data_IF_709257399657
#
_entry.id   IF_709257399657
#
_cell.length_a   1.000
_cell.length_b   1.000
_cell.length_c   1.000
_cell.angle_alpha   90.00
_cell.angle_beta   90.00
_cell.angle_gamma   90.00
#
_symmetry.space_group_name_H-M   'P 1'
#
loop_
_entity.id
_entity.type
_entity.pdbx_description
1 polymer ?
#
# COMPACT_ATOMS: atom_id res chain seq x y z
N UNK A 1 17.54 6.71 -20.38
CA UNK A 1 17.27 7.23 -21.31
C UNK A 1 18.28 8.35 -21.15
N UNK A 2 19.39 9.04 -22.54
CA UNK A 2 20.23 9.75 -22.59
C UNK A 2 19.46 11.01 -23.10
N UNK A 3 19.28 12.31 -21.92
CA UNK A 3 19.07 13.55 -22.57
C UNK A 3 19.23 14.34 -23.67
N UNK A 4 20.80 13.72 -24.10
CA UNK A 4 21.43 14.46 -25.74
C UNK A 4 20.67 13.85 -26.81
N UNK A 5 19.53 12.82 -26.98
CA UNK A 5 18.96 12.30 -28.17
C UNK A 5 17.67 12.58 -28.20
N UNK A 6 17.12 13.72 -27.76
CA UNK A 6 15.86 14.68 -28.31
C UNK A 6 16.58 15.85 -28.87
N UNK A 7 15.86 16.50 -30.12
CA UNK A 7 16.12 17.45 -30.68
C UNK A 7 15.18 18.28 -29.85
N UNK A 8 15.03 19.79 -29.89
CA UNK A 8 14.66 20.77 -29.23
C UNK A 8 12.43 20.33 -29.95
N UNK A 9 13.17 20.26 -31.29
CA UNK A 9 11.49 19.89 -31.69
C UNK A 9 10.75 18.76 -31.24
N UNK A 10 11.97 17.51 -31.48
CA UNK A 10 11.05 16.08 -31.13
C UNK A 10 10.66 16.78 -29.52
N UNK A 11 11.15 17.31 -28.69
CA UNK A 11 10.29 17.45 -27.47
C UNK A 11 9.34 18.23 -27.41
N UNK A 12 9.32 19.10 -28.20
CA UNK A 12 8.01 19.67 -28.29
C UNK A 12 7.13 19.20 -28.82
N UNK A 13 7.38 18.48 -30.18
CA UNK A 13 6.01 17.25 -30.55
C UNK A 13 5.87 16.33 -29.48
N UNK A 14 6.76 16.11 -28.92
CA UNK A 14 6.69 14.82 -27.33
C UNK A 14 5.57 15.53 -26.39
N UNK A 15 5.70 16.73 -25.79
CA UNK A 15 4.83 17.85 -24.96
C UNK A 15 3.56 17.79 -25.97
N UNK A 16 3.68 18.10 -26.96
CA UNK A 16 2.05 18.69 -27.66
C UNK A 16 1.24 16.81 -28.33
N UNK A 17 1.88 15.73 -28.06
CA UNK A 17 1.12 15.08 -28.00
C UNK A 17 0.72 14.26 -27.15
N UNK A 18 1.48 14.51 -25.71
CA UNK A 18 0.89 13.92 -24.49
C UNK A 18 -0.39 15.07 -23.99
N UNK A 19 -0.21 16.41 -24.05
CA UNK A 19 -0.88 16.91 -24.40
C UNK A 19 -2.51 16.57 -25.04
N UNK A 20 -2.21 16.75 -26.04
CA UNK A 20 -3.57 16.31 -26.80
C UNK A 20 -4.59 14.64 -26.17
N UNK A 21 -3.22 13.99 -25.92
CA UNK A 21 -3.66 12.56 -25.57
C UNK A 21 -4.33 12.42 -24.12
N UNK A 22 -3.87 13.65 -23.16
CA UNK A 22 -4.11 13.17 -22.20
C UNK A 22 -5.81 13.42 -21.62
N UNK A 23 -6.21 13.08 -20.36
CA UNK A 23 -7.41 12.91 -20.16
C UNK A 23 -8.08 14.44 -19.65
N UNK A 24 -9.11 14.74 -20.35
CA UNK A 24 -9.71 15.73 -20.31
C UNK A 24 -10.46 16.09 -19.01
N UNK A 25 -10.82 17.35 -18.64
CA UNK A 25 -10.83 17.64 -17.33
C UNK A 25 -12.11 17.83 -17.18
N UNK A 26 -12.67 17.86 -18.55
CA UNK A 26 -14.37 18.02 -18.49
C UNK A 26 -15.03 17.35 -18.99
N UNK A 27 -16.21 16.46 -18.79
CA UNK A 27 -17.03 15.49 -19.81
C UNK A 27 -18.07 16.27 -20.24
N UNK A 28 -18.65 16.02 -21.45
CA UNK A 28 -19.46 16.77 -21.97
C UNK A 28 -21.07 15.72 -21.29
N UNK A 29 -22.18 17.16 -21.20
CA UNK A 29 -23.30 16.35 -21.15
C UNK A 29 -23.73 14.88 -21.43
N UNK A 30 -24.06 14.19 -20.70
CA UNK A 30 -24.94 12.58 -21.44
C UNK A 30 -23.47 11.95 -22.18
N UNK A 31 -22.37 13.08 -22.73
CA UNK A 31 -21.03 12.26 -22.95
C UNK A 31 -19.82 11.30 -22.29
N UNK A 32 -19.34 11.09 -23.14
CA UNK A 32 -17.78 10.24 -22.68
C UNK A 32 -16.43 11.06 -22.91
N UNK A 33 -16.14 10.34 -21.64
CA UNK A 33 -14.22 11.25 -22.22
C UNK A 33 -13.33 10.19 -22.14
N UNK A 34 -12.57 10.07 -22.49
CA UNK A 34 -11.37 9.01 -22.36
C UNK A 34 -10.39 9.90 -22.56
N UNK A 35 -8.90 9.53 -22.11
CA UNK A 35 -7.69 9.79 -22.93
C UNK A 35 -6.57 9.47 -21.87
N UNK A 36 -5.11 9.83 -21.84
CA UNK A 36 -3.79 8.73 -21.06
C UNK A 36 -3.84 9.74 -19.37
N UNK A 37 -3.61 8.92 -19.07
CA UNK A 37 -3.17 9.39 -17.22
C UNK A 37 -1.24 9.09 -17.58
N UNK A 38 -1.19 10.26 -16.83
CA UNK A 38 0.42 9.91 -16.47
C UNK A 38 0.86 9.49 -15.53
N UNK A 39 1.97 8.52 -14.74
CA UNK A 39 2.33 8.46 -13.36
C UNK A 39 4.26 8.54 -13.57
N UNK A 40 4.18 8.43 -12.88
CA UNK A 40 6.53 7.81 -12.43
C UNK A 40 5.90 6.26 -12.57
N UNK A 41 7.68 6.27 -12.80
CA UNK A 41 7.90 4.58 -12.99
C UNK A 41 8.44 3.89 -11.72
N UNK A 42 7.53 4.52 -10.76
CA UNK A 42 7.85 3.64 -9.36
C UNK A 42 7.63 2.31 -9.08
N UNK A 43 8.03 1.52 -8.91
CA UNK A 43 7.66 0.23 -9.42
C UNK A 43 6.77 -0.17 -7.79
N UNK A 44 5.10 -1.13 -8.22
CA UNK A 44 3.81 -1.37 -6.65
C UNK A 44 2.78 -1.11 -7.94
N UNK A 45 1.98 -0.76 -7.15
CA UNK A 45 0.37 -0.84 -7.60
C UNK A 45 0.28 0.67 -7.69
N UNK A 46 -0.52 1.29 -8.74
CA UNK A 46 -0.87 2.58 -8.97
C UNK A 46 -2.12 2.70 -8.19
N UNK A 47 -2.44 3.81 -7.27
CA UNK A 47 -3.35 4.40 -6.81
C UNK A 47 -3.85 5.43 -7.61
N UNK A 48 -5.23 5.60 -8.02
CA UNK A 48 -5.53 6.72 -8.81
C UNK A 48 -7.23 7.35 -8.49
N UNK A 49 -6.99 8.18 -7.70
CA UNK A 49 -8.11 8.82 -7.49
C UNK A 49 -9.23 9.90 -8.21
N UNK A 50 -10.38 9.25 -8.37
CA UNK A 50 -11.07 10.14 -9.83
C UNK A 50 -12.12 11.05 -9.03
N UNK A 51 -12.19 12.50 -8.87
CA UNK A 51 -12.69 13.30 -8.35
C UNK A 51 -14.06 13.69 -9.20
N UNK A 52 -15.39 13.27 -9.36
CA UNK A 52 -15.92 14.21 -10.08
C UNK A 52 -16.65 14.94 -9.58
N UNK A 53 -16.74 16.18 -10.14
CA UNK A 53 -17.92 17.23 -9.52
C UNK A 53 -19.29 17.56 -10.30
N UNK A 54 -20.17 17.13 -10.05
CA UNK A 54 -21.91 17.66 -10.84
C UNK A 54 -22.46 18.51 -9.94
N UNK A 55 -22.95 19.27 -10.01
CA UNK A 55 -24.20 19.92 -9.68
C UNK A 55 -24.33 20.33 -8.31
N UNK A 56 -22.67 20.76 -7.66
CA UNK A 56 -22.43 21.07 -6.19
C UNK A 56 -21.86 19.58 -5.60
N UNK A 57 -22.39 18.54 -5.95
CA UNK A 57 -21.65 17.36 -5.28
C UNK A 57 -20.94 16.51 -6.33
N UNK A 58 -19.86 15.69 -4.56
CA UNK A 58 -18.62 15.40 -5.45
C UNK A 58 -18.87 13.91 -5.65
N UNK A 59 -18.20 13.09 -6.24
CA UNK A 59 -18.30 11.61 -7.03
C UNK A 59 -16.84 11.97 -6.57
N UNK A 60 -15.97 10.60 -5.74
CA UNK A 60 -14.96 10.04 -5.43
C UNK A 60 -14.99 8.29 -5.51
N UNK A 61 -13.58 7.94 -6.65
CA UNK A 61 -13.40 6.92 -7.18
C UNK A 61 -11.75 6.57 -7.21
N UNK A 62 -11.78 5.94 -6.27
CA UNK A 62 -10.92 5.13 -6.09
C UNK A 62 -10.00 3.73 -6.80
N UNK A 63 -8.79 3.54 -8.33
CA UNK A 63 -8.62 2.28 -8.65
C UNK A 63 -7.23 2.32 -8.69
N UNK A 64 -7.01 0.48 -8.21
CA UNK A 64 -5.70 0.31 -7.84
C UNK A 64 -5.37 -0.46 -9.04
N UNK A 65 -4.47 0.07 -9.39
CA UNK A 65 -4.09 -0.81 -11.17
C UNK A 65 -2.14 -1.47 -10.80
N UNK A 66 -2.52 -2.60 -10.73
CA UNK A 66 -0.85 -3.33 -9.97
C UNK A 66 -0.31 -2.89 -11.45
N UNK A 67 0.79 -3.05 -11.65
CA UNK A 67 1.80 -2.67 -12.30
C UNK A 67 2.52 -4.28 -12.89
N UNK A 68 2.17 -4.47 -14.09
CA UNK A 68 3.02 -5.86 -14.92
C UNK A 68 4.76 -6.02 -14.21
N UNK A 69 4.65 -7.64 -13.80
CA UNK A 69 5.65 -7.80 -13.22
C UNK A 69 6.24 -7.48 -11.76
N UNK A 70 5.23 -6.41 -11.26
CA UNK A 70 5.49 -6.52 -9.64
C UNK A 70 4.60 -7.06 -8.82
N UNK A 71 5.22 -7.66 -7.45
CA UNK A 71 4.72 -8.81 -6.97
C UNK A 71 4.83 -8.13 -5.41
N UNK A 72 3.57 -7.65 -5.07
CA UNK A 72 3.74 -7.12 -3.65
C UNK A 72 3.77 -8.34 -2.53
N UNK A 73 4.64 -7.95 -1.40
CA UNK A 73 5.18 -8.52 -0.56
C UNK A 73 4.12 -9.67 0.19
N UNK A 74 2.64 -9.11 0.40
CA UNK A 74 1.44 -9.88 1.07
C UNK A 74 0.43 -10.50 0.22
N UNK A 75 0.97 -10.45 -0.99
CA UNK A 75 0.39 -11.76 -2.30
C UNK A 75 1.17 -13.37 -1.76
N UNK A 76 2.50 -13.46 -1.38
CA UNK A 76 2.79 -14.46 -1.09
C UNK A 76 1.82 -15.45 0.46
N UNK A 77 0.98 -14.43 1.05
CA UNK A 77 1.15 -15.07 2.19
C UNK A 77 -0.30 -15.72 2.18
N UNK A 78 -1.33 -16.56 1.86
CA UNK A 78 -2.52 -17.06 2.27
C UNK A 78 -3.20 -16.70 3.20
N UNK A 79 -3.71 -15.51 3.39
CA UNK A 79 -4.74 -15.16 4.65
C UNK A 79 -5.83 -16.11 4.80
N UNK A 80 -6.62 -16.68 3.71
CA UNK A 80 -7.70 -17.34 4.72
C UNK A 80 -6.80 -19.18 5.13
N UNK A 81 -5.38 -19.26 5.35
CA UNK A 81 -4.99 -20.28 5.54
C UNK A 81 -3.87 -20.62 6.76
N UNK A 82 -4.33 -18.83 7.31
CA UNK A 82 -2.65 -18.54 8.19
C UNK A 82 -3.44 -18.96 9.66
N UNK A 83 -4.59 -18.98 9.90
CA UNK A 83 -4.79 -19.55 10.94
C UNK A 83 -6.21 -21.07 11.10
N UNK A 84 -6.19 -21.69 11.44
CA UNK A 84 -7.14 -22.56 11.73
C UNK A 84 -8.47 -21.98 12.03
N UNK A 85 -9.84 -22.26 11.57
CA UNK A 85 -11.36 -21.83 12.46
C UNK A 85 -11.03 -21.50 13.89
N UNK A 86 -10.37 -22.17 14.26
CA UNK A 86 -10.47 -22.62 15.99
C UNK A 86 -9.30 -21.79 16.45
N UNK A 87 -8.42 -21.49 15.28
CA UNK A 87 -7.96 -20.13 16.22
C UNK A 87 -8.18 -18.83 16.56
N UNK A 88 -9.52 -18.53 15.71
CA UNK A 88 -9.72 -17.60 15.55
C UNK A 88 -11.17 -16.99 16.21
N UNK A 89 -10.37 -15.95 17.48
CA UNK A 89 -11.52 -15.57 18.27
C UNK A 89 -12.06 -14.06 18.11
N UNK A 90 -13.59 -13.70 18.26
CA UNK A 90 -14.09 -13.02 17.84
C UNK A 90 -14.19 -12.22 19.01
N UNK A 91 -13.45 -10.95 19.53
CA UNK A 91 -13.62 -10.02 20.32
C UNK A 91 -14.70 -8.54 20.12
N UNK A 92 -14.85 -8.33 21.46
CA UNK A 92 -15.64 -6.65 21.26
C UNK A 92 -14.53 -5.74 21.77
N UNK A 93 -14.83 -4.62 21.83
CA UNK A 93 -13.81 -3.67 21.98
C UNK A 93 -12.74 -3.51 23.17
N UNK A 94 -13.44 -4.27 24.50
CA UNK A 94 -13.01 -4.47 25.93
C UNK A 94 -12.32 -5.49 25.78
N UNK A 95 -12.57 -6.48 25.16
CA UNK A 95 -11.87 -8.05 24.92
C UNK A 95 -10.64 -7.53 23.87
N UNK A 96 -10.91 -6.76 22.70
CA UNK A 96 -9.32 -6.50 22.29
C UNK A 96 -8.43 -5.46 22.55
N UNK A 97 -9.04 -5.14 23.88
CA UNK A 97 -8.27 -4.08 24.88
C UNK A 97 -7.66 -5.05 25.67
N UNK A 98 -7.86 -5.69 26.16
CA UNK A 98 -7.61 -6.77 27.40
C UNK A 98 -6.33 -7.88 26.80
N UNK A 99 -6.92 -7.71 25.23
CA UNK A 99 -5.55 -8.83 24.74
C UNK A 99 -4.35 -8.09 24.61
N UNK A 100 -4.58 -6.74 24.12
CA UNK A 100 -3.63 -5.60 23.60
C UNK A 100 -2.52 -5.20 24.74
N UNK A 101 -3.52 -5.06 26.14
CA UNK A 101 -2.48 -4.71 27.24
C UNK A 101 -1.89 -6.07 27.80
N UNK A 102 -2.74 -6.94 27.89
CA UNK A 102 -2.08 -8.64 28.57
C UNK A 102 -1.67 -9.16 27.96
N UNK A 103 -2.27 -9.61 26.78
CA UNK A 103 -1.20 -10.83 25.87
C UNK A 103 -0.35 -10.64 24.88
N UNK A 104 -0.48 -9.16 24.11
CA UNK A 104 0.33 -8.59 23.04
C UNK A 104 1.69 -8.46 23.72
N UNK A 105 2.51 -9.11 23.22
CA UNK A 105 4.43 -9.00 22.90
C UNK A 105 4.70 -7.33 22.78
N UNK A 106 5.08 -6.84 23.78
CA UNK A 106 5.75 -5.40 23.55
C UNK A 106 6.45 -5.33 22.19
N UNK A 107 6.90 -5.95 21.29
CA UNK A 107 8.44 -6.12 20.54
C UNK A 107 8.02 -7.74 19.64
N UNK A 108 8.60 -7.13 18.00
CA UNK A 108 9.16 -7.81 17.60
C UNK A 108 10.64 -8.52 17.80
N UNK A 109 10.76 -9.66 17.56
CA UNK A 109 12.04 -10.36 18.16
C UNK A 109 12.56 -10.89 16.33
N UNK A 110 14.15 -11.08 16.67
CA UNK A 110 14.81 -12.02 15.83
C UNK A 110 14.50 -13.17 15.10
N UNK A 111 14.78 -14.06 14.09
CA UNK A 111 14.66 -15.86 14.16
C UNK A 111 14.93 -16.06 15.03
N UNK A 112 15.58 -15.71 15.78
CA UNK A 112 16.49 -16.68 16.98
C UNK A 112 15.77 -16.58 18.37
N UNK A 113 14.86 -15.24 18.34
CA UNK A 113 14.12 -14.89 19.59
C UNK A 113 15.28 -14.27 20.38
N UNK A 114 16.32 -14.28 20.28
CA UNK A 114 17.13 -13.34 21.47
C UNK A 114 17.43 -12.23 21.50
N UNK A 115 17.01 -11.48 19.91
CA UNK A 115 16.59 -9.89 20.41
C UNK A 115 15.96 -9.42 20.27
N UNK A 116 15.19 -8.29 20.84
CA UNK A 116 13.91 -7.31 20.57
C UNK A 116 14.28 -6.83 19.86
N UNK A 117 13.23 -6.47 18.91
CA UNK A 117 13.17 -5.35 17.30
C UNK A 117 12.62 -4.60 18.05
N UNK A 118 11.39 -3.97 16.83
CA UNK A 118 10.92 -2.86 17.20
C UNK A 118 9.73 -3.07 17.85
N UNK A 119 9.10 -1.90 18.48
CA UNK A 119 7.50 -1.81 19.17
C UNK A 119 6.96 -2.15 18.72
N UNK A 120 5.80 -3.00 19.19
CA UNK A 120 4.14 -3.26 18.35
C UNK A 120 3.56 -1.30 18.64
N UNK A 121 3.22 -0.41 17.99
CA UNK A 121 2.83 0.46 18.69
C UNK A 121 1.79 1.08 17.61
N UNK A 122 0.84 0.62 16.74
CA UNK A 122 -0.17 0.64 15.84
C UNK A 122 -0.89 -0.61 15.68
N UNK A 123 -2.06 -0.35 15.83
CA UNK A 123 -3.01 -1.87 15.76
C UNK A 123 -3.59 -1.03 14.53
N UNK A 124 -4.28 -2.25 13.09
CA UNK A 124 -5.05 -1.41 12.32
C UNK A 124 -5.97 -2.61 12.68
N UNK A 125 -7.63 -1.68 12.55
CA UNK A 125 -8.89 -2.84 12.40
C UNK A 125 -9.62 -2.30 11.07
N UNK A 126 -10.01 -3.65 10.01
CA UNK A 126 -9.94 -3.17 8.99
C UNK A 126 -9.82 -4.69 8.02
N UNK A 127 -10.60 -4.72 7.13
CA UNK A 127 -10.48 -5.75 5.98
C UNK A 127 -9.02 -5.63 5.29
N UNK A 128 -7.94 -6.48 4.98
CA UNK A 128 -6.74 -6.07 3.65
C UNK A 128 -7.01 -5.32 2.92
N UNK A 129 -8.37 -5.43 2.39
CA UNK A 129 -8.51 -4.68 1.08
C UNK A 129 -8.93 -3.03 2.01
N UNK A 130 -9.67 -2.83 2.57
CA UNK A 130 -9.81 -1.58 2.93
C UNK A 130 -8.73 -0.92 3.97
N UNK A 131 -7.58 -1.46 4.21
CA UNK A 131 -6.02 -1.34 4.86
C UNK A 131 -5.22 -1.12 3.79
N UNK A 132 -5.19 -1.78 2.37
CA UNK A 132 -4.19 -1.75 1.45
C UNK A 132 -4.93 -0.19 0.77
N UNK A 133 -6.21 -0.16 0.35
CA UNK A 133 -6.47 1.17 -0.20
C UNK A 133 -6.08 2.45 0.93
N UNK A 134 -6.25 2.64 2.20
CA UNK A 134 -5.74 3.37 2.88
C UNK A 134 -4.31 3.73 2.63
N UNK A 135 -3.35 2.62 3.11
CA UNK A 135 -1.78 3.07 2.55
C UNK A 135 -1.57 3.41 1.49
N UNK A 136 -2.02 2.99 0.33
CA UNK A 136 -1.64 3.56 -0.71
C UNK A 136 -2.71 4.78 -1.26
N UNK A 137 -3.49 5.72 -0.47
CA UNK A 137 -4.06 6.53 -0.34
C UNK A 137 -3.42 7.95 0.38
N UNK A 138 -2.50 6.88 1.24
CA UNK A 138 -1.38 8.08 2.06
C UNK A 138 -0.46 7.83 1.68
N UNK A 139 -0.06 7.82 0.72
CA UNK A 139 1.34 7.49 0.04
C UNK A 139 2.30 6.32 0.51
N UNK A 140 1.73 5.48 1.25
CA UNK A 140 2.41 4.70 1.35
C UNK A 140 2.80 3.69 0.42
N UNK A 141 3.84 2.58 -0.08
CA UNK A 141 4.08 2.19 -1.29
C UNK A 141 4.92 1.01 -0.90
N UNK A 142 3.86 0.26 -1.35
CA UNK A 142 3.99 -1.83 -1.27
C UNK A 142 5.70 -1.72 -1.61
N UNK A 143 5.98 -3.18 -0.77
CA UNK A 143 6.85 -3.73 -0.94
C UNK A 143 7.46 -5.14 -1.53
N UNK A 144 8.06 -5.25 -2.50
CA UNK A 144 8.12 -6.24 -3.14
C UNK A 144 8.42 -8.09 -2.18
N UNK A 145 7.97 -9.04 -2.79
CA UNK A 145 8.04 -10.21 -2.21
C UNK A 145 9.62 -10.06 -1.54
N UNK A 146 10.50 -9.91 -2.59
CA UNK A 146 11.64 -10.08 -2.90
C UNK A 146 12.81 -9.39 -1.15
N UNK A 147 11.95 -8.14 -1.71
CA UNK A 147 12.86 -7.41 -0.36
C UNK A 147 12.95 -7.86 0.62
N UNK A 148 11.04 -8.31 1.11
CA UNK A 148 10.91 -9.12 2.62
C UNK A 148 11.71 -10.21 2.96
N UNK A 149 12.00 -11.08 1.85
CA UNK A 149 12.62 -12.18 2.07
C UNK A 149 13.97 -12.06 2.98
N UNK A 150 14.82 -10.93 2.26
CA UNK A 150 15.92 -10.67 2.60
C UNK A 150 15.77 -9.37 4.30
N UNK A 151 14.97 -9.25 4.72
CA UNK A 151 14.94 -8.43 6.37
C UNK A 151 14.21 -9.69 7.21
N UNK A 152 15.27 -9.82 7.80
CA UNK A 152 15.81 -11.09 8.53
C UNK A 152 14.78 -10.55 10.01
N UNK A 153 15.29 -9.45 9.90
CA UNK A 153 15.27 -8.99 11.87
C UNK A 153 14.03 -8.62 12.50
N UNK A 154 12.49 -8.80 11.81
CA UNK A 154 11.53 -8.72 12.77
C UNK A 154 10.64 -9.78 12.67
N UNK A 155 9.95 -10.27 13.34
CA UNK A 155 9.29 -11.70 13.69
C UNK A 155 8.10 -11.47 14.82
N UNK A 156 7.20 -11.87 14.13
CA UNK A 156 6.01 -11.96 15.37
C UNK A 156 5.52 -13.22 15.81
N UNK A 157 5.88 -13.93 16.75
CA UNK A 157 5.64 -15.38 17.37
C UNK A 157 6.33 -16.44 15.74
N UNK A 158 7.68 -15.91 15.28
CA UNK A 158 8.65 -16.26 14.41
C UNK A 158 8.12 -16.58 13.13
N UNK A 159 6.58 -15.79 13.26
CA UNK A 159 6.89 -14.71 11.23
C UNK A 159 7.01 -14.01 10.95
N UNK A 160 7.73 -14.45 9.83
CA UNK A 160 8.12 -12.48 9.06
C UNK A 160 6.73 -11.84 8.80
N UNK A 161 6.55 -10.29 8.84
CA UNK A 161 5.60 -9.96 8.35
C UNK A 161 4.67 -10.19 7.25
N UNK A 162 3.48 -9.90 7.44
CA UNK A 162 2.85 -10.25 6.44
C UNK A 162 2.72 -9.45 4.97
N UNK A 163 2.92 -7.78 5.70
CA UNK A 163 3.12 -7.01 4.73
C UNK A 163 4.07 -6.52 5.19
N UNK A 164 4.66 -5.61 4.19
CA UNK A 164 5.69 -3.93 4.68
C UNK A 164 5.31 -2.73 3.61
N UNK A 165 4.82 -2.10 4.09
CA UNK A 165 4.68 -0.60 3.57
C UNK A 165 5.76 0.46 4.03
N UNK A 166 6.20 1.41 2.64
CA UNK A 166 6.67 1.93 3.73
C UNK A 166 6.68 3.49 2.57
N UNK A 167 7.47 4.61 3.37
CA UNK A 167 7.36 5.99 2.74
C UNK A 167 8.42 6.90 3.41
N UNK A 168 9.10 7.94 2.17
CA UNK A 168 9.75 8.88 2.33
C UNK A 168 9.22 10.11 3.28
N UNK A 169 10.05 10.22 4.21
CA UNK A 169 9.44 11.26 5.37
C UNK A 169 9.76 12.51 3.79
N UNK A 170 8.95 13.94 4.17
CA UNK A 170 8.29 15.39 3.49
C UNK A 170 10.02 15.76 3.16
N UNK A 171 11.52 15.54 3.71
CA UNK A 171 12.77 15.63 3.21
C UNK A 171 13.34 15.02 2.03
N UNK A 172 12.49 13.84 1.66
CA UNK A 172 13.07 12.60 1.32
C UNK A 172 14.15 11.63 1.76
N UNK A 173 15.13 12.00 2.95
CA UNK A 173 16.31 11.50 3.10
C UNK A 173 16.01 10.68 4.42
N UNK A 174 14.67 10.73 4.82
CA UNK A 174 14.89 9.40 5.68
C UNK A 174 13.29 8.52 5.30
N UNK A 175 13.26 7.17 5.32
CA UNK A 175 12.25 6.02 5.10
C UNK A 175 11.73 6.05 6.42
N UNK A 176 10.49 5.74 6.75
CA UNK A 176 9.51 5.08 7.65
C UNK A 176 8.97 3.72 6.70
N UNK A 177 9.26 2.25 7.72
CA UNK A 177 8.64 1.48 7.22
C UNK A 177 7.94 1.03 8.32
N UNK A 178 6.77 0.34 7.69
CA UNK A 178 5.76 -0.27 8.80
C UNK A 178 4.96 -1.69 8.56
N UNK A 179 6.15 -2.43 9.26
CA UNK A 179 5.60 -3.93 9.28
C UNK A 179 4.31 -4.01 9.63
N UNK A 180 3.48 -5.17 9.53
CA UNK A 180 2.28 -5.95 9.86
C UNK A 180 2.13 -7.30 9.46
N UNK A 181 1.81 -7.66 10.82
CA UNK A 181 0.94 -9.39 10.89
C UNK A 181 -0.65 -8.97 11.09
N UNK A 182 -0.60 -10.15 10.86
CA UNK A 182 -2.40 -10.31 10.75
C UNK A 182 -2.46 -11.21 11.96
N UNK A 183 -3.48 -10.88 12.93
CA UNK A 183 -4.17 -11.65 14.49
C UNK A 183 -5.20 -12.49 14.09
N UNK A 184 -5.22 -13.41 14.66
CA UNK A 184 -6.41 -14.29 14.80
C UNK A 184 -7.72 -13.98 15.67
N UNK A 185 -7.56 -12.58 15.54
CA UNK A 185 -8.59 -11.76 16.30
C UNK A 185 -9.49 -10.67 14.92
N UNK A 186 -10.56 -11.07 15.60
CA UNK A 186 -11.60 -10.50 14.46
C UNK A 186 -12.61 -9.43 15.98
N UNK A 187 -12.69 -8.51 15.33
CA UNK A 187 -13.73 -7.32 15.91
C UNK A 187 -14.90 -6.88 15.31
#
# INVERSE_FOLDING_TARGET
MNRKQFTKQGYEDMQAWFHNNAMPRQIPASGKASGLVFTHLRAGTKGFNLNLFQQGQLYDFTFLVPLPGFQADYTRVKFDQLYASEEIIELDRAGLRDKLENELACCATDETKTKQGGPFNTILIGSGNTLRRAMLRGDWLETSAETVAKSRTQRYKGRSPDAVFWKYRKDGNERIALHLWLTPWRV
#
